data_IF_235790496304
#
_entry.id   IF_235790496304
#
_cell.length_a   1.000
_cell.length_b   1.000
_cell.length_c   1.000
_cell.angle_alpha   90.00
_cell.angle_beta   90.00
_cell.angle_gamma   90.00
#
_symmetry.space_group_name_H-M   'P 1'
#
loop_
_entity.id
_entity.type
_entity.pdbx_description
1 polymer ?
#
# COMPACT_ATOMS: atom_id res chain seq x y z
N UNK A 1 -29.36 -44.71 -8.56
CA UNK A 1 -28.94 -44.89 -7.33
C UNK A 1 -27.22 -45.08 -7.56
N UNK A 2 -26.71 -43.87 -7.00
CA UNK A 2 -25.38 -44.14 -6.85
C UNK A 2 -25.07 -42.49 -6.47
N UNK A 3 -24.20 -42.50 -4.82
CA UNK A 3 -23.99 -41.77 -4.08
C UNK A 3 -22.41 -41.12 -4.49
N UNK A 4 -22.26 -39.96 -5.26
CA UNK A 4 -21.29 -39.45 -5.77
C UNK A 4 -20.35 -38.69 -4.28
N UNK A 5 -19.29 -39.61 -3.90
CA UNK A 5 -18.48 -38.87 -3.03
C UNK A 5 -18.25 -36.75 -3.51
N UNK A 6 -18.13 -36.72 -2.59
CA UNK A 6 -17.99 -35.06 -2.34
C UNK A 6 -16.50 -34.94 -3.06
N UNK A 7 -16.04 -34.54 -4.23
CA UNK A 7 -14.80 -34.56 -4.37
C UNK A 7 -13.93 -33.89 -3.24
N UNK A 8 -12.31 -34.51 -2.82
CA UNK A 8 -11.66 -33.05 -1.91
C UNK A 8 -11.03 -32.40 -2.41
N UNK A 9 -11.04 -31.86 -3.55
CA UNK A 9 -10.66 -30.91 -4.67
C UNK A 9 -11.23 -29.24 -4.16
N UNK A 10 -12.94 -29.33 -3.96
CA UNK A 10 -13.49 -28.34 -3.34
C UNK A 10 -13.21 -27.80 -2.14
N UNK A 11 -12.58 -28.84 -0.85
CA UNK A 11 -12.44 -28.09 0.61
C UNK A 11 -11.11 -27.51 0.06
N UNK A 12 -10.40 -27.27 -0.58
CA UNK A 12 -8.96 -26.68 -0.91
C UNK A 12 -8.98 -24.83 -1.10
N UNK A 13 -10.53 -24.91 -2.13
CA UNK A 13 -10.12 -23.93 -3.08
C UNK A 13 -11.72 -23.02 -1.99
N UNK A 14 -12.05 -23.16 -0.92
CA UNK A 14 -12.61 -22.57 0.20
C UNK A 14 -12.05 -21.73 1.27
N UNK A 15 -10.68 -22.23 1.06
CA UNK A 15 -9.31 -21.40 1.98
C UNK A 15 -9.48 -19.99 1.43
N UNK A 16 -10.50 -19.07 0.78
CA UNK A 16 -10.90 -17.80 0.88
C UNK A 16 -9.66 -16.77 0.71
N UNK A 17 -10.23 -15.70 -0.23
CA UNK A 17 -9.60 -15.20 -0.24
C UNK A 17 -8.96 -13.95 0.87
N UNK A 18 -9.98 -14.41 1.65
CA UNK A 18 -10.16 -13.56 3.17
C UNK A 18 -9.04 -13.99 3.84
N UNK A 19 -8.94 -15.57 4.21
CA UNK A 19 -7.39 -15.63 4.57
C UNK A 19 -6.55 -15.41 4.33
N UNK A 20 -5.66 -15.47 2.97
CA UNK A 20 -4.85 -14.86 1.95
C UNK A 20 -4.73 -12.86 2.17
N UNK A 21 -5.99 -12.68 2.47
CA UNK A 21 -6.03 -11.20 3.17
C UNK A 21 -5.50 -10.61 4.28
N UNK A 22 -5.85 -11.68 5.65
CA UNK A 22 -5.78 -11.72 6.85
C UNK A 22 -3.67 -11.57 7.03
N UNK A 23 -3.39 -12.80 6.15
CA UNK A 23 -2.32 -13.43 6.26
C UNK A 23 -1.22 -11.59 6.01
N UNK A 24 -1.37 -11.48 4.80
CA UNK A 24 -0.62 -10.04 3.77
C UNK A 24 -0.53 -8.78 4.94
N UNK A 25 -2.05 -8.62 5.53
CA UNK A 25 -1.87 -7.39 6.15
C UNK A 25 -1.15 -7.63 7.60
N UNK A 26 -1.07 -8.70 8.17
CA UNK A 26 -0.57 -9.01 9.24
C UNK A 26 1.06 -9.25 8.92
N UNK A 27 1.60 -9.11 7.69
CA UNK A 27 3.17 -9.34 7.63
C UNK A 27 3.75 -7.95 7.36
N UNK A 28 2.96 -7.11 6.43
CA UNK A 28 2.73 -5.66 6.77
C UNK A 28 2.90 -4.91 7.30
N UNK A 29 2.45 -5.35 8.69
CA UNK A 29 1.83 -4.39 10.40
C UNK A 29 3.67 -5.47 10.97
N UNK A 30 3.31 -6.39 10.78
CA UNK A 30 4.79 -6.74 11.24
C UNK A 30 6.38 -6.22 10.59
N UNK A 31 5.92 -6.36 9.32
CA UNK A 31 7.57 -5.72 8.42
C UNK A 31 7.32 -3.83 8.96
N UNK A 32 6.43 -3.17 9.23
CA UNK A 32 6.53 -1.89 9.73
C UNK A 32 6.86 -1.35 11.17
N UNK A 33 6.51 -2.49 11.91
CA UNK A 33 6.54 -2.60 13.60
C UNK A 33 8.05 -3.00 13.93
N UNK A 34 8.60 -4.34 13.01
CA UNK A 34 9.96 -4.64 13.20
C UNK A 34 10.89 -3.69 12.27
N UNK A 35 10.64 -2.97 11.68
CA UNK A 35 11.59 -1.87 10.95
C UNK A 35 11.73 -0.68 11.62
N UNK A 36 10.50 0.02 12.35
CA UNK A 36 10.53 0.69 13.20
C UNK A 36 11.43 0.17 14.09
N UNK A 37 11.13 -0.52 15.09
CA UNK A 37 11.88 -1.25 16.24
C UNK A 37 13.64 -1.16 15.77
N UNK A 38 13.36 -1.61 14.84
CA UNK A 38 15.08 -1.77 14.34
C UNK A 38 16.06 -0.39 14.03
N UNK A 39 15.33 0.35 13.43
CA UNK A 39 15.77 1.95 13.43
C UNK A 39 15.79 3.00 14.61
N UNK A 40 15.08 2.33 15.76
CA UNK A 40 15.06 3.18 16.71
C UNK A 40 15.90 2.71 18.09
N UNK A 41 16.41 1.06 17.75
CA UNK A 41 17.33 0.60 18.54
C UNK A 41 18.63 1.13 17.65
N UNK A 42 19.15 1.25 16.44
CA UNK A 42 20.11 1.69 16.15
C UNK A 42 20.22 3.42 16.30
N UNK A 43 19.51 4.23 16.50
CA UNK A 43 19.68 5.11 16.27
C UNK A 43 19.74 5.35 18.13
N UNK A 44 19.29 4.54 18.85
CA UNK A 44 19.69 4.78 20.39
C UNK A 44 21.73 4.28 20.67
N UNK A 45 22.01 3.10 20.09
CA UNK A 45 23.22 2.36 20.04
C UNK A 45 23.89 3.33 19.22
N UNK A 46 23.68 4.38 18.42
CA UNK A 46 24.00 5.45 17.58
C UNK A 46 24.63 6.44 18.81
N UNK A 47 23.30 6.61 19.73
CA UNK A 47 23.33 8.42 20.16
C UNK A 47 24.27 7.89 21.76
N UNK A 48 23.92 6.36 22.08
CA UNK A 48 24.53 6.12 23.58
C UNK A 48 26.27 5.88 23.26
N UNK A 49 26.37 5.58 22.37
CA UNK A 49 28.28 5.09 22.16
C UNK A 49 29.04 6.86 22.39
N UNK A 50 28.37 7.95 21.84
CA UNK A 50 29.16 8.65 21.82
C UNK A 50 28.62 9.69 22.78
N UNK A 51 27.65 9.65 23.78
CA UNK A 51 27.07 9.91 25.06
C UNK A 51 27.81 9.82 26.25
N UNK A 52 28.93 8.68 26.17
CA UNK A 52 29.52 8.58 27.21
C UNK A 52 31.35 9.90 26.74
N UNK A 53 31.31 9.54 25.76
CA UNK A 53 32.51 10.36 25.41
C UNK A 53 32.11 12.22 25.12
N UNK A 54 30.93 12.28 25.14
CA UNK A 54 30.43 13.74 25.15
C UNK A 54 30.15 14.26 26.81
N UNK A 55 30.02 13.31 27.34
CA UNK A 55 29.67 13.89 29.03
C UNK A 55 31.31 14.56 28.95
N UNK A 56 32.32 13.89 28.58
CA UNK A 56 32.83 14.98 29.31
C UNK A 56 33.64 15.90 28.80
N UNK A 57 33.15 16.67 27.85
CA UNK A 57 33.50 17.88 26.98
C UNK A 57 32.46 18.93 27.88
N UNK A 58 30.54 18.96 27.75
CA UNK A 58 30.35 19.43 28.69
C UNK A 58 29.46 18.81 28.97
N UNK A 59 28.54 19.28 30.38
CA UNK A 59 27.75 18.73 31.00
C UNK A 59 26.33 18.31 30.45
N UNK A 60 25.89 19.87 29.42
CA UNK A 60 24.99 20.02 29.17
C UNK A 60 24.30 19.43 27.25
N UNK A 61 26.01 18.60 26.76
CA UNK A 61 25.32 18.22 25.37
C UNK A 61 24.75 16.95 25.19
N UNK A 62 25.40 16.04 26.26
CA UNK A 62 24.59 14.28 26.29
C UNK A 62 23.18 15.24 26.28
N UNK A 63 22.59 16.01 27.24
CA UNK A 63 21.01 16.66 27.16
C UNK A 63 20.01 16.60 26.53
N UNK A 64 20.97 17.97 25.69
CA UNK A 64 20.55 18.18 24.42
C UNK A 64 20.45 17.59 23.28
N UNK A 65 21.45 17.16 22.70
CA UNK A 65 21.87 15.67 22.09
C UNK A 65 20.60 14.51 22.21
N UNK A 66 20.15 14.01 23.15
CA UNK A 66 19.41 13.63 24.41
C UNK A 66 17.84 13.63 23.24
N UNK A 67 17.50 15.03 23.93
CA UNK A 67 16.13 15.49 23.24
C UNK A 67 15.98 15.52 22.32
N UNK A 68 17.11 15.82 20.95
CA UNK A 68 16.73 15.59 19.74
C UNK A 68 16.51 14.28 19.08
N UNK A 69 17.14 13.11 19.92
CA UNK A 69 16.92 12.00 19.38
C UNK A 69 15.95 11.39 19.63
N UNK A 70 15.32 11.57 20.72
CA UNK A 70 14.45 11.34 21.49
C UNK A 70 13.35 11.64 20.91
N UNK A 71 13.08 13.06 20.51
CA UNK A 71 12.38 13.66 19.90
C UNK A 71 11.30 12.70 18.84
N UNK A 72 12.87 12.41 17.63
CA UNK A 72 13.13 12.04 16.16
C UNK A 72 12.61 10.49 16.56
N UNK A 73 12.85 9.93 17.75
CA UNK A 73 12.31 8.43 17.86
C UNK A 73 10.90 8.89 18.20
N UNK A 74 10.02 9.48 18.89
CA UNK A 74 9.05 9.44 18.90
C UNK A 74 8.17 10.18 18.17
N UNK A 75 8.72 10.42 16.75
CA UNK A 75 8.58 10.70 15.74
C UNK A 75 7.90 9.55 14.57
N UNK A 76 9.11 9.33 14.65
CA UNK A 76 9.34 7.70 14.27
C UNK A 76 8.31 6.87 14.43
N UNK A 77 7.98 6.90 15.51
CA UNK A 77 7.32 5.80 16.78
C UNK A 77 5.75 6.02 16.27
N UNK A 78 5.55 7.43 16.31
CA UNK A 78 3.82 8.24 16.03
C UNK A 78 3.36 7.73 14.55
N UNK A 79 4.77 8.33 14.01
CA UNK A 79 4.02 8.05 12.58
C UNK A 79 3.59 6.18 12.12
N UNK A 80 4.84 5.62 12.53
CA UNK A 80 4.70 3.96 12.27
C UNK A 80 3.07 3.75 13.17
N UNK A 81 2.93 3.75 14.41
CA UNK A 81 1.48 4.15 14.80
C UNK A 81 0.27 4.62 13.98
N UNK A 82 0.54 5.73 13.87
CA UNK A 82 -0.52 6.26 12.76
C UNK A 82 -0.79 5.34 11.53
N UNK A 83 0.29 5.00 10.69
CA UNK A 83 0.36 3.97 9.89
C UNK A 83 -0.78 2.40 10.15
N UNK A 84 0.16 2.04 11.12
CA UNK A 84 -0.50 0.77 11.50
C UNK A 84 -1.85 0.75 12.35
N UNK A 85 -2.58 1.69 13.08
CA UNK A 85 -4.22 2.03 13.20
C UNK A 85 -4.83 2.61 12.11
N UNK A 86 -4.22 3.33 10.92
CA UNK A 86 -5.14 3.48 10.18
C UNK A 86 -5.39 2.49 9.61
N UNK A 87 -4.66 1.45 8.96
CA UNK A 87 -4.36 -0.27 8.23
C UNK A 87 -5.67 -0.87 9.06
N UNK A 88 -5.35 -1.27 10.22
CA UNK A 88 -6.55 -1.61 11.30
C UNK A 88 -7.54 -0.78 11.24
N UNK A 89 -8.03 -0.07 11.71
CA UNK A 89 -9.21 0.68 11.96
C UNK A 89 -9.99 0.87 10.51
N UNK A 90 -9.50 0.94 9.11
CA UNK A 90 -9.87 1.13 8.02
C UNK A 90 -10.88 2.30 7.91
N UNK A 91 -10.68 3.39 8.85
CA UNK A 91 -11.41 4.55 8.62
C UNK A 91 -10.38 5.55 8.69
N UNK A 92 -10.09 6.46 8.17
CA UNK A 92 -9.02 7.73 8.20
C UNK A 92 -8.97 8.36 9.19
N UNK A 93 -8.66 8.62 10.41
CA UNK A 93 -8.86 9.57 11.80
C UNK A 93 -8.80 10.80 11.27
N UNK A 94 -10.25 11.58 11.27
CA UNK A 94 -10.14 12.33 11.05
C UNK A 94 -9.28 14.07 10.96
N UNK A 95 -9.14 14.37 9.29
CA UNK A 95 -8.23 15.37 9.42
C UNK A 95 -6.81 15.14 8.50
N UNK A 96 -6.28 13.67 8.27
CA UNK A 96 -4.95 13.71 7.93
C UNK A 96 -4.42 14.01 6.48
N UNK A 97 -5.48 13.97 5.46
CA UNK A 97 -5.34 13.23 4.12
C UNK A 97 -4.43 13.69 3.71
N UNK A 98 -4.07 15.26 3.79
CA UNK A 98 -2.70 15.92 3.32
C UNK A 98 -1.25 15.53 3.64
N UNK A 99 -1.76 14.69 5.19
CA UNK A 99 -0.23 14.20 5.52
C UNK A 99 -0.09 13.18 5.26
N UNK A 100 -0.96 12.28 4.98
CA UNK A 100 -0.65 10.86 4.25
C UNK A 100 -0.25 10.74 3.17
N UNK A 101 -0.33 11.50 2.08
CA UNK A 101 0.21 11.42 1.11
C UNK A 101 1.94 11.57 0.63
N UNK A 102 2.22 12.41 1.97
CA UNK A 102 3.87 12.28 2.61
C UNK A 102 4.24 11.07 2.89
N UNK A 103 3.41 10.59 4.04
CA UNK A 103 3.89 10.00 4.83
C UNK A 103 4.06 8.85 3.87
N UNK A 104 3.55 8.51 3.13
CA UNK A 104 3.09 7.08 2.10
C UNK A 104 4.58 7.09 1.12
N UNK A 105 4.57 8.69 0.47
CA UNK A 105 5.54 9.50 -0.54
C UNK A 105 7.35 8.69 0.20
N UNK A 106 6.86 9.07 1.42
CA UNK A 106 8.30 8.83 2.12
C UNK A 106 9.02 7.50 3.06
N UNK A 107 7.40 6.71 3.48
CA UNK A 107 7.97 5.49 4.18
C UNK A 107 7.88 4.30 3.21
N UNK A 108 7.41 4.58 1.83
CA UNK A 108 7.46 3.74 0.73
C UNK A 108 9.18 3.40 0.20
N UNK A 109 9.95 4.36 -0.13
CA UNK A 109 11.05 4.37 -0.54
C UNK A 109 12.09 3.60 0.60
N UNK A 110 11.48 3.91 1.83
CA UNK A 110 12.65 3.64 3.28
C UNK A 110 12.38 2.18 3.44
N UNK A 111 10.73 1.67 3.22
CA UNK A 111 10.58 0.39 3.24
C UNK A 111 11.02 -0.85 2.13
N UNK A 112 11.10 -0.21 1.00
CA UNK A 112 11.56 -0.55 -0.05
C UNK A 112 13.60 -0.72 0.32
N UNK A 113 14.25 -0.01 0.57
CA UNK A 113 15.32 0.20 1.51
C UNK A 113 16.04 -1.22 2.28
N UNK A 114 14.99 -0.95 3.28
CA UNK A 114 15.22 -1.84 4.56
C UNK A 114 14.75 -3.11 3.84
N UNK A 115 13.78 -3.14 2.98
CA UNK A 115 13.06 -5.08 2.77
C UNK A 115 14.40 -5.50 2.02
N UNK A 116 14.97 -4.62 0.64
CA UNK A 116 16.94 -5.13 0.19
C UNK A 116 17.77 -5.36 1.15
N UNK A 117 17.66 -4.78 2.14
CA UNK A 117 18.90 -5.38 3.40
C UNK A 117 18.00 -6.69 3.89
N UNK A 118 17.14 -7.02 3.89
CA UNK A 118 16.71 -8.07 4.84
C UNK A 118 16.51 -9.61 3.79
N UNK A 119 16.76 -9.18 2.11
CA UNK A 119 16.46 -10.19 0.67
C UNK A 119 15.36 -10.02 0.95
N UNK A 120 14.29 -9.19 0.97
CA UNK A 120 12.85 -9.67 0.73
C UNK A 120 12.87 -8.65 -0.78
N UNK A 121 12.12 -9.30 -2.03
CA UNK A 121 12.66 -8.95 -3.70
C UNK A 121 11.60 -7.43 -3.02
N UNK A 122 12.02 -6.66 -4.45
CA UNK A 122 11.40 -5.49 -4.27
C UNK A 122 9.50 -5.63 -4.73
N UNK A 123 9.58 -6.39 -5.33
CA UNK A 123 8.02 -6.59 -6.09
C UNK A 123 6.97 -6.77 -4.98
N UNK A 124 7.53 -7.95 -3.80
CA UNK A 124 6.40 -8.47 -2.75
C UNK A 124 6.15 -6.66 -1.81
N UNK A 125 7.45 -5.69 -1.69
CA UNK A 125 7.23 -5.05 -1.29
C UNK A 125 5.83 -4.13 -1.71
N UNK A 126 6.06 -3.75 -3.18
CA UNK A 126 5.27 -2.86 -3.92
C UNK A 126 4.01 -3.25 -4.08
N UNK A 127 3.90 -4.68 -4.04
CA UNK A 127 2.83 -5.28 -4.18
C UNK A 127 1.17 -5.12 -3.09
N UNK A 128 2.27 -5.80 -2.02
CA UNK A 128 1.61 -4.89 -0.45
C UNK A 128 1.53 -3.48 -0.36
N UNK A 129 2.29 -2.67 -0.66
CA UNK A 129 2.10 -1.49 -0.75
C UNK A 129 0.52 -1.29 -1.73
N UNK A 130 0.84 -1.44 -2.78
CA UNK A 130 -0.40 -1.00 -3.64
C UNK A 130 -1.95 -1.80 -3.22
N UNK A 131 -1.55 -2.29 -2.42
CA UNK A 131 -2.95 -3.35 -1.87
C UNK A 131 -3.49 -2.26 -0.97
N UNK A 132 -2.18 -1.87 -0.15
CA UNK A 132 -2.77 -1.09 1.15
C UNK A 132 -3.49 0.12 0.43
N UNK A 133 -2.91 1.25 -0.09
CA UNK A 133 -3.37 2.03 -0.52
C UNK A 133 -4.80 1.94 -1.55
N UNK A 134 -4.94 0.76 -2.23
CA UNK A 134 -5.91 0.32 -2.82
C UNK A 134 -7.54 0.59 -1.82
N UNK A 135 -7.17 -0.46 -0.65
CA UNK A 135 -7.84 0.16 0.84
C UNK A 135 -8.30 1.21 1.37
N UNK A 136 -7.33 1.94 1.49
CA UNK A 136 -7.81 3.45 2.19
C UNK A 136 -7.85 3.87 1.16
N UNK A 137 -7.88 4.02 -0.02
CA UNK A 137 -9.10 4.75 -0.94
C UNK A 137 -10.09 4.75 -1.48
N UNK A 138 -10.46 2.66 -1.21
CA UNK A 138 -11.74 2.67 -0.79
C UNK A 138 -12.56 2.74 -0.16
N UNK A 139 -11.94 3.16 1.43
CA UNK A 139 -12.74 3.56 2.68
C UNK A 139 -12.84 4.99 2.71
N UNK A 140 -12.20 5.92 1.70
CA UNK A 140 -12.62 7.50 1.25
C UNK A 140 -13.00 7.80 0.45
N UNK A 141 -13.86 6.90 -0.68
CA UNK A 141 -14.10 7.40 -1.57
C UNK A 141 -15.94 7.55 -1.24
N UNK A 142 -16.23 8.71 -1.60
CA UNK A 142 -17.59 9.27 -0.93
C UNK A 142 -18.39 8.88 -2.72
N UNK A 143 -19.83 8.65 -2.69
CA UNK A 143 -20.66 8.81 -3.66
C UNK A 143 -19.97 9.86 -4.60
N UNK A 144 -19.91 9.33 -5.72
CA UNK A 144 -19.93 10.13 -7.18
C UNK A 144 -20.56 10.34 -8.03
N UNK A 145 -21.09 11.48 -8.90
CA UNK A 145 -22.20 11.35 -10.01
C UNK A 145 -21.63 11.13 -11.04
N UNK A 146 -21.73 9.82 -11.65
CA UNK A 146 -21.36 9.48 -13.27
C UNK A 146 -20.55 10.54 -14.08
N UNK A 147 -21.00 11.86 -14.34
CA UNK A 147 -20.34 12.86 -14.98
C UNK A 147 -18.71 13.01 -13.82
N UNK A 148 -18.47 12.62 -13.08
CA UNK A 148 -17.06 13.24 -12.13
C UNK A 148 -16.08 12.09 -12.69
N UNK A 149 -16.36 10.88 -12.63
CA UNK A 149 -15.60 9.86 -12.98
C UNK A 149 -15.24 9.38 -14.34
N UNK A 150 -13.72 9.30 -13.89
CA UNK A 150 -12.76 9.66 -15.46
C UNK A 150 -12.06 7.94 -15.08
N UNK A 151 -12.80 7.44 -16.36
CA UNK A 151 -11.84 6.04 -16.20
C UNK A 151 -10.88 6.37 -17.60
N UNK A 152 -9.45 5.87 -16.50
CA UNK A 152 -8.02 5.83 -17.51
C UNK A 152 -7.47 4.22 -17.71
N UNK A 153 -7.66 4.42 -18.84
CA UNK A 153 -7.14 2.89 -18.99
C UNK A 153 -6.07 2.79 -20.02
N UNK A 154 -5.24 1.82 -19.38
CA UNK A 154 -3.77 1.63 -20.27
C UNK A 154 -4.13 0.98 -22.08
N UNK A 155 -3.55 1.86 -22.62
CA UNK A 155 -3.19 1.87 -23.82
C UNK A 155 -3.17 0.10 -24.62
N UNK A 156 -2.62 -0.80 -23.67
CA UNK A 156 -2.30 -2.10 -24.10
C UNK A 156 -3.34 -2.63 -24.57
N UNK A 157 -4.78 -2.82 -24.14
CA UNK A 157 -5.71 -3.07 -24.48
C UNK A 157 -6.41 -3.40 -25.50
N UNK A 158 -5.57 -2.73 -26.63
CA UNK A 158 -6.42 -2.48 -27.86
C UNK A 158 -5.80 -4.18 -28.69
N UNK A 159 -6.05 -4.81 -29.48
CA UNK A 159 -6.09 -6.05 -30.10
C UNK A 159 -5.13 -5.41 -31.36
N UNK A 160 -3.32 -6.18 -31.32
CA UNK A 160 -2.33 -5.09 -32.35
C UNK A 160 -3.07 -5.20 -33.52
N UNK A 161 -3.80 -6.51 -33.69
CA UNK A 161 -4.41 -6.85 -35.10
C UNK A 161 -5.85 -6.10 -35.93
N UNK A 162 -6.14 -5.19 -34.69
CA UNK A 162 -7.67 -4.38 -34.84
C UNK A 162 -7.51 -3.44 -36.14
N UNK A 163 -8.39 -3.58 -37.07
CA UNK A 163 -8.26 -2.61 -38.25
C UNK A 163 -8.76 -1.47 -38.27
N UNK A 164 -9.51 -1.20 -36.71
CA UNK A 164 -10.03 0.61 -36.51
C UNK A 164 -8.98 1.12 -35.52
N UNK A 165 -7.97 2.47 -35.77
CA UNK A 165 -7.89 2.94 -34.45
C UNK A 165 -8.61 3.53 -33.79
N UNK A 166 -8.60 3.72 -32.99
CA UNK A 166 -9.24 3.89 -31.14
C UNK A 166 -8.81 5.36 -30.99
N UNK A 167 -7.59 5.95 -31.18
CA UNK A 167 -6.83 6.70 -30.18
C UNK A 167 -7.57 7.94 -29.94
N UNK A 168 -8.50 8.55 -30.82
CA UNK A 168 -9.03 10.13 -30.78
C UNK A 168 -10.59 9.34 -30.40
N UNK A 169 -10.95 8.46 -30.69
CA UNK A 169 -12.52 8.35 -30.82
C UNK A 169 -12.70 6.41 -29.91
N UNK A 170 -12.79 6.18 -28.99
CA UNK A 170 -13.31 5.00 -28.55
C UNK A 170 -14.72 4.45 -29.73
N UNK A 171 -15.42 5.41 -29.81
CA UNK A 171 -16.74 5.16 -29.93
C UNK A 171 -16.89 4.27 -31.76
N UNK A 172 -15.70 4.40 -32.13
CA UNK A 172 -15.19 3.80 -33.23
C UNK A 172 -15.06 2.40 -33.26
N UNK A 173 -14.98 1.80 -32.16
CA UNK A 173 -15.24 0.26 -31.49
C UNK A 173 -16.01 -0.63 -31.74
N UNK A 174 -15.91 -1.65 -32.86
CA UNK A 174 -17.12 -1.58 -33.90
C UNK A 174 -17.81 -2.75 -32.61
N UNK A 175 -17.41 -3.32 -31.40
CA UNK A 175 -17.41 -4.14 -30.68
C UNK A 175 -17.76 -5.80 -30.97
N UNK A 176 -16.60 -6.32 -31.63
CA UNK A 176 -16.04 -7.27 -32.36
C UNK A 176 -15.74 -8.85 -31.43
N UNK A 177 -15.72 -8.29 -29.94
CA UNK A 177 -15.29 -9.44 -29.00
C UNK A 177 -13.68 -9.67 -29.07
N UNK A 178 -12.96 -8.85 -30.11
CA UNK A 178 -11.47 -9.65 -30.13
C UNK A 178 -10.67 -8.53 -29.17
N UNK A 179 -10.82 -7.80 -28.52
CA UNK A 179 -10.60 -7.16 -27.12
C UNK A 179 -11.17 -6.38 -25.84
N UNK A 180 -11.17 -6.29 -24.86
CA UNK A 180 -11.64 -5.92 -23.81
C UNK A 180 -12.12 -4.41 -23.88
N UNK A 181 -11.93 -3.65 -25.07
CA UNK A 181 -11.84 -2.35 -25.15
C UNK A 181 -13.90 -2.69 -25.33
N UNK A 182 -14.47 -3.17 -25.71
CA UNK A 182 -15.64 -3.36 -26.17
C UNK A 182 -16.61 -3.31 -24.66
N UNK A 183 -16.37 -4.47 -24.06
CA UNK A 183 -16.83 -4.47 -22.64
C UNK A 183 -16.88 -3.06 -21.85
N UNK A 184 -15.40 -2.17 -22.14
CA UNK A 184 -15.07 -1.20 -21.11
C UNK A 184 -16.29 0.10 -21.78
N UNK A 185 -16.46 -0.14 -22.73
CA UNK A 185 -17.56 1.00 -23.22
C UNK A 185 -19.12 0.74 -23.28
N UNK A 186 -18.97 -1.01 -23.03
CA UNK A 186 -20.60 -1.31 -22.33
C UNK A 186 -20.76 -0.88 -20.72
N UNK A 187 -20.07 -0.92 -19.82
CA UNK A 187 -19.51 -0.52 -18.57
C UNK A 187 -19.83 0.56 -18.65
N UNK A 188 -19.30 1.82 -19.48
CA UNK A 188 -19.59 3.19 -19.34
C UNK A 188 -20.73 3.53 -19.82
N UNK A 189 -21.49 2.99 -20.53
CA UNK A 189 -23.15 3.11 -21.25
C UNK A 189 -23.49 2.84 -20.21
N UNK A 190 -23.47 1.52 -19.43
CA UNK A 190 -24.19 0.97 -18.15
C UNK A 190 -24.33 2.06 -17.21
N UNK A 191 -23.10 2.65 -16.75
CA UNK A 191 -23.04 3.26 -15.35
C UNK A 191 -23.20 4.86 -15.72
N UNK A 192 -23.28 5.21 -17.39
CA UNK A 192 -23.26 6.65 -17.74
C UNK A 192 -21.94 7.28 -17.04
N UNK A 193 -21.05 6.53 -16.97
CA UNK A 193 -19.50 7.20 -16.60
C UNK A 193 -18.81 7.86 -17.57
#
# INVERSE_FOLDING_TARGET
MNPTTPDRSDAASEAGPERYYGARKRLFIGLITGTSVILCTILLLVWAIPSIGLANIHPALPYVSGFFMLSLILLIAWAALGLVLNIVKGRPVLGTSRIRGLTIKLFLPLMVMLARFFGIPKEKVRHSFIRVNNELIRGETGRFNPDEILILTPHCLQNSNCPVRLTYNVDRCKRCGSCPIGDLIALRDHYGV
#
